data_IF_982055006390
#
_entry.id   IF_982055006390
#
_cell.length_a   1.000
_cell.length_b   1.000
_cell.length_c   1.000
_cell.angle_alpha   90.00
_cell.angle_beta   90.00
_cell.angle_gamma   90.00
#
_symmetry.space_group_name_H-M   'P 1'
#
loop_
_entity.id
_entity.type
_entity.pdbx_description
1 polymer ?
#
# COMPACT_ATOMS: atom_id res chain seq x y z
N UNK A 1 26.00 1.54 -13.29
CA UNK A 1 24.75 1.75 -13.34
C UNK A 1 23.68 1.92 -12.98
N UNK A 2 22.86 2.80 -12.87
CA UNK A 2 22.14 2.85 -11.00
C UNK A 2 20.66 2.47 -11.16
N UNK A 3 20.56 1.30 -11.53
CA UNK A 3 19.28 0.53 -12.47
C UNK A 3 19.27 -1.44 -11.18
N UNK A 4 18.18 -1.37 -11.60
CA UNK A 4 17.76 -2.67 -10.97
C UNK A 4 17.96 -3.41 -12.25
N UNK A 5 18.77 -4.73 -12.19
CA UNK A 5 18.52 -5.75 -13.05
C UNK A 5 16.93 -5.89 -13.68
N UNK A 6 16.39 -6.31 -14.74
CA UNK A 6 15.13 -6.13 -15.37
C UNK A 6 14.28 -7.56 -14.65
N UNK A 7 15.12 -8.47 -14.32
CA UNK A 7 14.52 -9.95 -14.25
C UNK A 7 14.25 -9.58 -12.52
N UNK A 8 14.87 -8.85 -11.54
CA UNK A 8 14.81 -8.28 -10.13
C UNK A 8 13.57 -7.34 -10.53
N UNK A 9 13.44 -6.61 -11.19
CA UNK A 9 12.75 -5.92 -11.50
C UNK A 9 11.00 -6.40 -11.53
N UNK A 10 11.11 -7.17 -12.11
CA UNK A 10 10.01 -8.19 -12.60
C UNK A 10 9.18 -9.19 -11.24
N UNK A 11 10.45 -9.70 -10.65
CA UNK A 11 10.26 -10.84 -9.57
C UNK A 11 9.79 -9.55 -8.00
N UNK A 12 10.11 -8.59 -8.48
CA UNK A 12 9.71 -7.28 -7.18
C UNK A 12 8.32 -6.72 -7.57
N UNK A 13 8.02 -7.10 -8.56
CA UNK A 13 6.88 -6.72 -8.99
C UNK A 13 5.60 -7.70 -8.85
N UNK A 14 6.34 -8.91 -9.29
CA UNK A 14 5.23 -10.19 -8.99
C UNK A 14 4.89 -10.10 -7.00
N UNK A 15 6.12 -9.79 -6.37
CA UNK A 15 6.08 -9.76 -5.17
C UNK A 15 4.72 -8.63 -4.48
N UNK A 16 4.90 -7.80 -5.01
CA UNK A 16 3.89 -5.96 -4.94
C UNK A 16 2.54 -6.47 -5.46
N UNK A 17 2.12 -7.57 -6.69
CA UNK A 17 1.36 -8.19 -7.06
C UNK A 17 0.69 -8.91 -6.11
N UNK A 18 1.72 -9.82 -5.63
CA UNK A 18 0.71 -10.68 -4.87
C UNK A 18 0.24 -10.23 -3.54
N UNK A 19 1.32 -9.29 -2.72
CA UNK A 19 1.10 -8.75 -1.73
C UNK A 19 -0.27 -7.90 -2.04
N UNK A 20 -0.78 -7.24 -3.17
CA UNK A 20 -2.15 -6.26 -3.36
C UNK A 20 -2.90 -7.49 -3.44
N UNK A 21 -2.84 -8.35 -4.15
CA UNK A 21 -4.03 -9.66 -4.18
C UNK A 21 -4.47 -10.41 -3.29
N UNK A 22 -3.42 -10.31 -2.27
CA UNK A 22 -4.62 -10.73 -0.69
C UNK A 22 -4.59 -10.25 -0.09
N UNK A 23 -4.99 -8.61 -0.28
CA UNK A 23 -5.45 -7.47 0.33
C UNK A 23 -6.80 -6.83 -0.35
N UNK A 24 -7.27 -7.60 -1.52
CA UNK A 24 -7.73 -7.13 -2.63
C UNK A 24 -9.10 -7.72 -2.15
N UNK A 25 -9.41 -8.48 -1.80
CA UNK A 25 -10.66 -9.35 -1.83
C UNK A 25 -10.34 -10.74 -0.59
N UNK A 26 -11.81 -11.25 -0.19
CA UNK A 26 -12.00 -11.85 0.96
C UNK A 26 -11.08 -13.25 -0.14
N UNK A 27 -10.32 -14.09 0.73
CA UNK A 27 -9.42 -15.17 0.44
C UNK A 27 -10.20 -17.01 0.08
N UNK A 28 -10.48 -17.47 -0.85
CA UNK A 28 -10.30 -18.83 -1.41
C UNK A 28 -9.40 -19.45 -0.45
N UNK A 29 -10.30 -21.00 -0.62
CA UNK A 29 -9.80 -21.98 -0.44
C UNK A 29 -8.15 -21.90 -1.87
N UNK A 30 -8.80 -21.81 -2.77
CA UNK A 30 -7.61 -22.14 -3.97
C UNK A 30 -6.50 -21.41 -3.80
N UNK A 31 -6.48 -19.81 -3.12
CA UNK A 31 -5.37 -19.14 -2.92
C UNK A 31 -4.85 -19.47 -1.83
N UNK A 32 -5.31 -20.36 -0.46
CA UNK A 32 -4.60 -20.37 0.47
C UNK A 32 -3.98 -21.74 0.10
N UNK A 33 -4.63 -22.26 -0.59
CA UNK A 33 -3.57 -24.35 -1.08
C UNK A 33 -2.53 -23.80 -2.51
N UNK A 34 -2.65 -22.86 -2.90
CA UNK A 34 -1.67 -22.19 -3.90
C UNK A 34 -0.89 -21.62 -3.02
N UNK A 35 -0.84 -20.78 -2.34
CA UNK A 35 0.09 -20.38 -1.37
C UNK A 35 1.31 -21.17 -0.55
N UNK A 36 0.50 -22.22 0.03
CA UNK A 36 0.95 -23.02 0.52
C UNK A 36 1.75 -23.75 -0.58
N UNK A 37 1.34 -24.24 -1.45
CA UNK A 37 1.87 -24.91 -2.74
C UNK A 37 3.39 -24.23 -3.15
N UNK A 38 3.49 -22.95 -3.69
CA UNK A 38 4.25 -22.08 -3.99
C UNK A 38 5.50 -21.42 -2.67
N UNK A 39 5.02 -21.48 -1.30
CA UNK A 39 5.90 -21.88 0.18
C UNK A 39 5.54 -20.81 0.16
N UNK A 40 4.77 -19.52 0.35
CA UNK A 40 4.28 -18.12 0.66
C UNK A 40 5.01 -18.96 2.41
N UNK A 41 5.81 -17.31 2.91
CA UNK A 41 6.28 -15.88 2.08
C UNK A 41 8.17 -16.14 1.51
N UNK A 42 8.13 -17.28 1.74
CA UNK A 42 9.51 -17.66 1.26
C UNK A 42 9.93 -17.58 -0.28
N UNK A 43 8.95 -17.76 -1.45
CA UNK A 43 8.69 -17.39 -2.36
C UNK A 43 8.89 -15.76 -3.10
N UNK A 44 8.66 -14.83 -2.08
CA UNK A 44 9.11 -13.68 -2.58
C UNK A 44 10.62 -13.34 -2.98
N UNK A 45 10.75 -12.46 -3.69
CA UNK A 45 12.23 -11.99 -4.43
C UNK A 45 12.57 -11.24 -3.74
N UNK A 46 12.08 -10.05 -2.81
CA UNK A 46 12.86 -9.68 -1.44
C UNK A 46 12.86 -10.12 -0.36
N UNK A 47 13.87 -11.04 -0.16
CA UNK A 47 14.38 -11.37 1.03
C UNK A 47 14.43 -10.74 1.87
N UNK A 48 13.73 -10.95 3.19
CA UNK A 48 13.93 -10.58 4.53
C UNK A 48 15.33 -9.96 4.88
N UNK A 49 15.84 -8.73 5.44
CA UNK A 49 16.96 -8.67 5.95
C UNK A 49 16.73 -7.63 7.25
N UNK A 50 17.24 -7.56 8.56
CA UNK A 50 17.13 -6.86 9.30
C UNK A 50 16.09 -6.95 10.08
N UNK A 51 15.39 -6.21 10.62
CA UNK A 51 13.95 -6.25 11.28
C UNK A 51 12.36 -6.38 10.48
N UNK A 52 12.98 -7.18 9.04
CA UNK A 52 12.24 -7.36 7.99
C UNK A 52 11.68 -8.88 8.40
N UNK A 53 12.93 -9.60 9.03
CA UNK A 53 12.77 -11.09 9.06
C UNK A 53 11.69 -11.73 10.08
N UNK A 54 11.28 -10.72 11.16
CA UNK A 54 10.30 -10.79 12.29
C UNK A 54 8.94 -11.17 11.50
N UNK A 55 8.35 -10.37 10.15
CA UNK A 55 7.42 -9.84 9.66
C UNK A 55 7.39 -11.44 8.58
N UNK A 56 8.23 -11.71 8.14
CA UNK A 56 8.46 -12.97 7.23
C UNK A 56 8.29 -13.65 7.95
N UNK A 57 8.38 -13.99 9.76
CA UNK A 57 8.77 -15.17 10.23
C UNK A 57 7.15 -15.65 10.83
N UNK A 58 6.64 -14.63 11.17
CA UNK A 58 5.39 -14.27 11.23
C UNK A 58 4.17 -14.55 10.63
N UNK A 59 4.57 -14.66 9.53
CA UNK A 59 3.60 -15.20 8.29
C UNK A 59 3.92 -16.26 7.79
N UNK A 60 5.15 -16.81 7.93
CA UNK A 60 5.46 -18.31 8.14
C UNK A 60 4.91 -19.29 9.07
N UNK A 61 5.02 -18.28 10.18
CA UNK A 61 4.28 -19.02 11.47
C UNK A 61 2.74 -19.10 10.81
N UNK A 62 2.51 -18.26 10.49
CA UNK A 62 0.42 -17.84 10.34
C UNK A 62 0.42 -19.37 9.34
N UNK A 63 0.83 -19.03 8.22
CA UNK A 63 1.06 -19.98 7.13
C UNK A 63 0.92 -21.70 7.78
N UNK A 64 1.61 -21.77 8.46
CA UNK A 64 1.96 -23.13 8.72
C UNK A 64 1.07 -23.46 10.11
N UNK A 65 -0.04 -22.83 10.76
CA UNK A 65 -0.93 -22.58 11.75
C UNK A 65 -2.18 -22.69 11.09
N UNK A 66 -2.81 -22.31 9.74
CA UNK A 66 -3.32 -23.23 9.34
C UNK A 66 -3.90 -24.64 9.17
N UNK A 67 -4.88 -25.01 9.02
CA UNK A 67 -5.18 -26.46 8.96
C UNK A 67 -5.00 -26.92 7.65
N UNK A 68 -5.02 -27.75 7.69
CA UNK A 68 -4.77 -28.80 6.35
C UNK A 68 -5.67 -28.89 5.20
N UNK A 69 -6.82 -29.16 6.04
CA UNK A 69 -8.24 -28.53 5.01
C UNK A 69 -8.73 -27.41 5.31
N UNK A 70 -8.83 -26.68 4.25
CA UNK A 70 -9.83 -25.48 4.21
C UNK A 70 -11.44 -25.67 4.64
N UNK A 71 -11.79 -25.82 5.35
CA UNK A 71 -13.62 -25.52 5.79
C UNK A 71 -14.03 -24.49 5.36
N UNK A 72 -15.40 -24.46 5.49
CA UNK A 72 -16.03 -22.79 5.53
C UNK A 72 -15.91 -22.26 7.06
N UNK A 73 -15.79 -22.71 8.12
CA UNK A 73 -15.42 -22.18 9.40
C UNK A 73 -13.97 -21.22 9.39
N UNK A 74 -12.90 -22.32 8.73
CA UNK A 74 -11.72 -20.70 8.53
C UNK A 74 -12.16 -20.06 7.58
N UNK A 75 -12.55 -20.37 6.68
CA UNK A 75 -13.00 -18.84 5.63
C UNK A 75 -14.11 -18.25 6.00
N UNK A 76 -14.63 -18.54 6.91
CA UNK A 76 -15.68 -17.30 7.63
C UNK A 76 -15.13 -16.15 8.68
N UNK A 77 -14.37 -17.34 9.17
CA UNK A 77 -12.97 -15.93 10.07
C UNK A 77 -11.89 -15.54 9.29
N UNK A 78 -11.56 -15.58 8.59
CA UNK A 78 -10.63 -15.10 7.36
C UNK A 78 -11.91 -13.69 6.76
N UNK A 79 -12.89 -14.16 6.28
CA UNK A 79 -13.73 -13.67 5.76
C UNK A 79 -13.88 -12.62 6.68
N UNK A 80 -14.17 -12.57 8.14
CA UNK A 80 -14.82 -11.48 9.20
C UNK A 80 -13.59 -10.72 9.06
N UNK A 81 -12.33 -10.69 9.60
CA UNK A 81 -10.94 -10.05 9.52
C UNK A 81 -11.40 -9.36 8.19
N UNK A 82 -11.34 -9.96 7.19
CA UNK A 82 -11.25 -9.18 5.41
C UNK A 82 -12.57 -7.89 5.64
N UNK A 83 -13.74 -7.88 6.17
CA UNK A 83 -14.51 -7.39 6.29
C UNK A 83 -13.96 -6.15 7.36
N UNK A 84 -13.47 -6.54 8.55
CA UNK A 84 -12.86 -5.51 9.39
C UNK A 84 -12.22 -4.59 9.02
N UNK A 85 -11.59 -5.60 8.65
CA UNK A 85 -9.94 -4.21 7.81
C UNK A 85 -10.43 -3.33 7.04
N UNK A 86 -10.78 -3.94 5.76
CA UNK A 86 -11.28 -3.69 4.36
C UNK A 86 -12.79 -2.77 3.95
N UNK A 87 -13.50 -3.24 4.96
CA UNK A 87 -14.87 -3.12 4.54
C UNK A 87 -15.89 -2.35 5.29
N UNK A 88 -15.94 -2.28 6.57
CA UNK A 88 -16.31 -1.39 7.64
C UNK A 88 -15.98 -0.86 8.60
N UNK A 89 -14.17 -1.20 8.82
CA UNK A 89 -13.73 -0.28 9.39
C UNK A 89 -13.76 -0.54 10.88
N UNK A 90 -14.35 -1.56 11.63
CA UNK A 90 -14.67 -2.03 12.17
C UNK A 90 -13.12 -1.89 13.65
N UNK A 91 -11.82 -2.67 12.80
CA UNK A 91 -10.75 -2.14 13.77
C UNK A 91 -10.41 -1.49 13.64
N UNK A 92 -10.86 -0.01 13.60
CA UNK A 92 -10.70 1.41 13.07
C UNK A 92 -9.00 1.67 12.45
N UNK A 93 -8.72 0.66 12.14
CA UNK A 93 -7.89 0.73 10.78
C UNK A 93 -8.29 0.80 9.62
N UNK A 94 -7.85 1.73 8.83
CA UNK A 94 -8.71 2.08 7.18
C UNK A 94 -7.60 1.68 6.18
N UNK A 95 -8.11 0.98 5.19
CA UNK A 95 -6.54 0.39 4.05
C UNK A 95 -6.60 1.98 2.86
N UNK A 96 -6.96 2.84 3.61
CA UNK A 96 -6.85 4.21 2.82
C UNK A 96 -5.70 5.32 3.41
N UNK A 97 -4.98 5.97 2.99
CA UNK A 97 -3.99 6.79 3.22
C UNK A 97 -4.46 7.95 3.88
N UNK A 98 -5.72 8.88 3.21
CA UNK A 98 -6.60 10.13 3.65
C UNK A 98 -6.52 10.04 5.37
N UNK A 99 -7.42 8.94 5.65
CA UNK A 99 -7.78 8.87 7.00
C UNK A 99 -6.23 8.69 8.11
N UNK A 100 -5.47 8.14 7.47
CA UNK A 100 -3.99 8.69 8.23
C UNK A 100 -3.57 9.38 8.74
N UNK A 101 -3.94 10.27 7.54
CA UNK A 101 -3.06 11.88 7.45
C UNK A 101 -3.73 13.18 7.54
N UNK A 102 -5.08 12.94 7.50
CA UNK A 102 -6.23 13.68 7.63
C UNK A 102 -6.55 14.18 9.02
N UNK A 103 -6.34 15.62 9.81
CA UNK A 103 -6.12 15.58 11.39
C UNK A 103 -8.51 15.26 11.61
N UNK A 104 -8.91 15.34 10.55
CA UNK A 104 -10.15 14.64 10.45
C UNK A 104 -10.06 12.93 10.36
N UNK A 105 -9.45 11.95 10.38
CA UNK A 105 -9.18 10.83 10.31
C UNK A 105 -10.48 10.79 8.71
N UNK A 106 -10.68 11.61 7.59
CA UNK A 106 -11.44 10.94 6.44
C UNK A 106 -11.07 10.59 5.17
N UNK A 107 -11.85 10.14 4.58
CA UNK A 107 -10.93 9.59 3.71
C UNK A 107 -11.43 10.65 2.62
N UNK A 108 -11.05 9.91 1.19
CA UNK A 108 -11.29 10.98 0.23
C UNK A 108 -10.56 12.64 0.34
N UNK A 109 -9.25 12.88 1.06
CA UNK A 109 -8.92 14.01 1.21
C UNK A 109 -7.56 14.15 0.38
N UNK A 110 -6.41 15.28 0.36
CA UNK A 110 -5.55 15.78 -0.58
C UNK A 110 -4.48 14.84 -1.41
N UNK A 111 -4.41 13.71 0.18
CA UNK A 111 -3.95 12.08 -0.87
C UNK A 111 -4.42 11.40 -1.50
N UNK A 112 -5.56 11.34 -1.74
CA UNK A 112 -6.59 10.58 -2.47
C UNK A 112 -6.20 11.63 -4.08
N UNK A 113 -6.77 12.77 -4.15
CA UNK A 113 -5.95 13.70 -5.30
C UNK A 113 -4.93 13.67 -5.71
N UNK A 114 -3.75 13.77 -5.07
CA UNK A 114 -2.45 13.66 -5.02
C UNK A 114 -2.29 11.98 -6.11
N UNK A 115 -2.51 11.17 -5.11
CA UNK A 115 -2.22 9.74 -6.40
C UNK A 115 -3.35 9.79 -7.14
N UNK A 116 -4.32 10.20 -7.46
CA UNK A 116 -5.35 10.06 -8.58
C UNK A 116 -4.03 10.88 -9.94
N UNK A 117 -3.52 12.10 -9.64
CA UNK A 117 -2.50 12.48 -10.74
C UNK A 117 -1.57 12.18 -10.95
N UNK A 118 -0.45 11.39 -9.55
CA UNK A 118 0.42 10.39 -10.23
C UNK A 118 0.12 9.45 -11.49
N UNK A 119 -0.91 8.63 -10.67
CA UNK A 119 -1.94 7.66 -11.85
C UNK A 119 -2.16 8.36 -13.30
N UNK A 120 -2.33 8.99 -13.36
CA UNK A 120 -2.99 10.03 -14.46
C UNK A 120 -1.65 10.04 -15.32
N UNK A 121 -0.22 10.91 -14.84
CA UNK A 121 0.94 10.98 -15.25
C UNK A 121 1.80 9.63 -15.80
N UNK A 122 0.61 8.32 -15.76
CA UNK A 122 1.29 7.31 -16.20
C UNK A 122 0.29 6.73 -16.71
N UNK A 123 -0.81 6.93 -17.30
CA UNK A 123 -1.80 7.02 -18.25
C UNK A 123 -2.72 5.74 -17.13
N UNK A 124 -2.40 5.79 -15.77
CA UNK A 124 -3.43 4.81 -15.14
C UNK A 124 -4.41 5.19 -14.66
N UNK A 125 -5.38 4.78 -14.19
CA UNK A 125 -6.92 5.02 -14.09
C UNK A 125 -7.45 4.54 -12.26
N UNK A 126 -7.73 4.74 -11.62
CA UNK A 126 -8.46 4.01 -10.70
C UNK A 126 -9.57 3.10 -11.12
N UNK A 127 -10.12 1.96 -11.35
CA UNK A 127 -11.12 1.27 -12.01
C UNK A 127 -12.85 2.33 -11.93
N UNK A 128 -13.05 1.83 -10.36
CA UNK A 128 -13.60 2.71 -10.33
C UNK A 128 -13.82 3.22 -8.49
N UNK A 129 -13.69 4.82 -8.71
CA UNK A 129 -13.20 5.08 -7.00
C UNK A 129 -14.10 5.30 -6.27
N UNK A 130 -15.21 4.97 -6.73
CA UNK A 130 -16.70 4.72 -5.73
C UNK A 130 -16.54 3.45 -5.15
N UNK A 131 -16.17 2.63 -5.53
CA UNK A 131 -15.84 1.38 -4.67
C UNK A 131 -14.51 1.31 -4.03
N UNK A 132 -13.67 1.95 -4.54
CA UNK A 132 -12.31 1.89 -4.05
C UNK A 132 -11.71 3.12 -3.75
N UNK A 133 -11.56 4.42 -3.17
CA UNK A 133 -10.84 5.30 -3.69
C UNK A 133 -9.22 5.27 -3.81
N UNK A 134 -8.95 6.22 -4.66
CA UNK A 134 -7.19 5.81 -5.37
C UNK A 134 -6.03 6.11 -4.28
N UNK A 135 -6.26 6.21 -3.17
CA UNK A 135 -5.40 6.17 -2.31
C UNK A 135 -5.65 5.17 -1.68
N UNK A 136 -6.30 3.75 -1.51
CA UNK A 136 -6.32 2.42 -1.22
C UNK A 136 -4.84 2.05 -1.03
N UNK A 137 -4.36 1.04 0.07
CA UNK A 137 -3.48 0.23 0.04
C UNK A 137 -2.91 -0.74 -1.71
N UNK A 138 -4.19 -1.66 -1.76
CA UNK A 138 -3.82 -2.24 -3.32
C UNK A 138 -3.92 -1.45 -4.69
N UNK A 139 -4.14 -0.18 -4.16
CA UNK A 139 -4.11 0.28 -5.51
C UNK A 139 -2.16 0.95 -5.67
N UNK A 140 -2.17 1.22 -4.18
CA UNK A 140 -0.67 1.92 -4.21
C UNK A 140 0.70 0.81 -4.50
N UNK A 141 -0.01 -0.56 -4.09
CA UNK A 141 0.67 -1.75 -4.48
C UNK A 141 0.80 -2.34 -5.95
N UNK A 142 -0.27 -1.88 -6.21
CA UNK A 142 -0.61 -2.10 -7.94
C UNK A 142 0.54 -1.28 -9.27
N UNK A 143 0.48 0.35 -8.44
CA UNK A 143 1.23 1.37 -8.69
C UNK A 143 2.71 0.76 -8.94
N UNK A 144 3.57 0.20 -7.26
CA UNK A 144 4.45 -0.17 -7.41
C UNK A 144 4.79 -0.99 -8.61
N UNK A 145 4.11 -2.38 -8.24
CA UNK A 145 4.20 -3.05 -9.58
C UNK A 145 4.20 -2.76 -10.87
N UNK A 146 3.47 -2.18 -11.27
CA UNK A 146 3.57 -1.32 -12.46
C UNK A 146 4.69 -0.49 -12.71
N UNK A 147 5.07 0.10 -11.88
CA UNK A 147 6.47 1.12 -12.11
C UNK A 147 7.62 0.31 -12.47
N UNK A 148 7.80 -1.13 -11.84
CA UNK A 148 9.24 -2.11 -11.79
C UNK A 148 8.45 -2.80 -13.04
N UNK A 149 7.61 -3.01 -13.62
CA UNK A 149 7.24 -4.00 -14.79
C UNK A 149 7.62 -3.04 -16.40
N UNK A 150 7.08 -1.54 -15.91
CA UNK A 150 6.93 -1.05 -17.61
C UNK A 150 7.96 0.70 -17.67
N UNK A 151 8.38 1.02 -16.37
CA UNK A 151 9.22 1.89 -15.98
C UNK A 151 10.86 1.68 -16.26
N UNK A 152 12.06 2.35 -16.70
CA UNK A 152 13.06 2.38 -17.03
C UNK A 152 14.02 3.08 -16.66
N UNK A 153 15.56 2.72 -15.94
CA UNK A 153 16.17 3.41 -15.58
C UNK A 153 15.98 3.97 -14.27
N UNK A 154 17.06 5.74 -13.82
CA UNK A 154 17.06 5.88 -12.86
C UNK A 154 15.95 6.89 -12.61
N UNK A 155 15.37 7.58 -13.13
CA UNK A 155 14.23 8.29 -13.58
C UNK A 155 13.23 7.31 -12.54
N UNK A 156 12.72 6.58 -13.10
CA UNK A 156 11.47 5.29 -12.68
C UNK A 156 11.79 5.26 -11.34
N UNK A 157 13.15 5.00 -10.76
CA UNK A 157 13.49 4.07 -9.57
C UNK A 157 13.57 5.48 -8.13
N UNK A 158 13.78 6.66 -8.50
CA UNK A 158 13.68 7.98 -8.27
C UNK A 158 11.94 8.28 -7.90
N UNK A 159 11.46 8.12 -8.73
CA UNK A 159 10.07 8.31 -8.78
C UNK A 159 9.23 7.17 -7.81
N UNK A 160 9.41 5.92 -7.89
CA UNK A 160 9.14 4.66 -6.56
C UNK A 160 9.39 5.18 -5.29
N UNK A 161 10.92 5.67 -5.45
CA UNK A 161 12.09 6.01 -4.21
C UNK A 161 10.51 7.54 -3.46
N UNK A 162 10.25 8.56 -4.24
CA UNK A 162 9.32 9.32 -3.86
C UNK A 162 8.26 9.13 -3.75
N UNK A 163 7.50 8.45 -3.99
CA UNK A 163 6.10 8.03 -3.64
C UNK A 163 6.18 6.93 -2.51
N UNK A 164 7.24 6.31 -2.37
CA UNK A 164 7.23 5.32 -0.91
C UNK A 164 6.97 6.50 0.00
N UNK A 165 8.42 7.58 0.07
CA UNK A 165 8.53 8.44 1.09
C UNK A 165 7.56 9.13 1.44
N UNK A 166 6.77 10.15 0.24
CA UNK A 166 5.88 10.78 0.55
C UNK A 166 4.28 9.99 0.86
N UNK A 167 3.90 9.17 0.31
CA UNK A 167 2.86 7.93 0.51
C UNK A 167 2.83 7.44 1.35
N UNK A 168 3.21 5.71 0.65
CA UNK A 168 3.13 4.54 1.98
C UNK A 168 3.68 4.69 2.78
N UNK A 169 4.75 5.02 2.87
CA UNK A 169 5.34 5.21 4.34
C UNK A 169 5.11 5.55 5.38
N UNK A 170 4.30 6.79 4.81
CA UNK A 170 4.09 7.40 6.00
C UNK A 170 2.42 7.32 7.04
N UNK A 171 1.95 6.21 6.30
CA UNK A 171 0.84 5.38 7.21
C UNK A 171 1.11 4.12 7.14
N UNK A 172 1.09 3.40 6.17
CA UNK A 172 1.40 1.92 6.51
C UNK A 172 1.56 0.91 7.05
N UNK A 173 2.79 1.41 8.15
CA UNK A 173 3.50 1.29 9.13
C UNK A 173 2.37 1.04 10.39
N UNK A 174 1.87 2.28 10.69
CA UNK A 174 0.48 2.45 11.51
C UNK A 174 -0.61 1.80 11.36
N UNK A 175 -0.37 1.74 10.24
CA UNK A 175 -1.85 0.67 10.11
C UNK A 175 -1.93 -0.69 10.19
N UNK A 176 -0.49 -1.13 9.69
CA UNK A 176 -0.27 -2.72 9.94
C UNK A 176 -0.23 -3.17 11.32
N UNK A 177 0.28 -2.13 12.43
CA UNK A 177 0.55 -1.94 13.87
C UNK A 177 -1.17 -2.51 14.32
N UNK A 178 -2.14 -1.12 13.74
CA UNK A 178 -3.14 -1.53 14.01
C UNK A 178 -4.41 -2.57 13.84
N UNK A 179 -3.77 -3.21 12.95
CA UNK A 179 -4.40 -4.23 12.17
C UNK A 179 -3.69 -5.68 13.32
N UNK A 180 -2.69 -6.06 13.04
CA UNK A 180 -1.92 -6.61 13.85
C UNK A 180 -2.47 -6.77 15.53
N UNK A 181 -2.87 -5.41 15.79
CA UNK A 181 -3.22 -5.91 17.44
C UNK A 181 -4.25 -5.66 17.69
N UNK A 182 -5.42 -5.82 16.19
CA UNK A 182 -7.12 -6.05 16.69
C UNK A 182 -7.72 -6.93 15.97
N UNK A 183 -6.66 -7.96 14.60
CA UNK A 183 -7.75 -8.59 13.95
C UNK A 183 -7.21 -10.19 15.03
N UNK A 184 -8.60 -11.19 14.48
CA UNK A 184 -8.57 -12.17 15.45
C UNK A 184 -7.87 -13.25 14.77
N UNK A 185 -7.50 -13.36 13.55
CA UNK A 185 -6.97 -13.98 12.89
C UNK A 185 -5.16 -14.24 12.81
N UNK A 186 -4.61 -14.76 13.01
CA UNK A 186 -3.19 -14.66 12.55
C UNK A 186 -2.41 -14.33 11.05
N UNK A 187 -3.25 -14.84 9.69
CA UNK A 187 -3.23 -14.60 8.80
C UNK A 187 -2.84 -13.10 8.69
N UNK A 188 -3.92 -12.31 8.71
CA UNK A 188 -4.35 -10.70 8.56
C UNK A 188 -3.34 -9.75 9.14
N UNK A 189 -2.95 -10.26 10.40
CA UNK A 189 -2.03 -9.92 11.60
C UNK A 189 -0.67 -9.84 10.53
N UNK A 190 -0.26 -10.86 10.38
CA UNK A 190 1.27 -11.07 9.63
C UNK A 190 1.37 -10.47 8.29
N UNK A 191 0.11 -10.58 7.31
CA UNK A 191 0.08 -10.12 6.37
C UNK A 191 0.06 -8.31 6.37
N UNK A 192 -0.24 -8.11 6.98
CA UNK A 192 0.02 -6.46 6.63
C UNK A 192 0.57 -6.23 7.56
N UNK A 193 1.59 -6.74 8.62
CA UNK A 193 3.17 -6.49 8.89
C UNK A 193 4.43 -6.94 7.62
N UNK A 194 3.93 -7.75 7.34
CA UNK A 194 4.69 -8.39 5.66
C UNK A 194 4.58 -7.48 4.89
N UNK A 195 3.94 -7.07 4.72
CA UNK A 195 3.32 -6.02 3.72
C UNK A 195 3.97 -4.43 3.92
N UNK A 196 4.12 -4.40 5.02
CA UNK A 196 5.06 -2.86 5.72
C UNK A 196 6.33 -3.22 5.57
N UNK A 197 6.74 -4.49 5.85
CA UNK A 197 8.07 -4.54 5.83
C UNK A 197 8.80 -4.91 4.80
N UNK A 198 8.00 -5.23 3.90
CA UNK A 198 8.45 -5.45 2.50
C UNK A 198 9.10 -4.18 1.65
N UNK A 199 7.70 -3.54 2.23
CA UNK A 199 7.58 -1.56 1.72
C UNK A 199 8.78 -0.78 2.17
N UNK A 200 8.91 -0.84 3.86
CA UNK A 200 10.28 -0.60 3.52
C UNK A 200 11.42 -0.49 3.29
N UNK A 201 11.55 -2.30 3.07
CA UNK A 201 12.89 -2.93 2.74
C UNK A 201 12.87 -2.75 1.16
N UNK A 202 11.95 -2.99 0.21
CA UNK A 202 12.12 -2.16 -0.99
C UNK A 202 12.52 -0.58 -1.33
N UNK A 203 12.02 -0.10 0.15
CA UNK A 203 12.44 1.81 -0.35
C UNK A 203 14.07 1.52 -0.08
N UNK A 204 14.47 0.62 1.26
CA UNK A 204 16.26 0.55 1.44
C UNK A 204 16.56 -0.17 0.16
N UNK A 205 16.52 -0.96 -0.54
CA UNK A 205 16.75 -1.41 -1.96
C UNK A 205 16.85 -0.72 -3.06
N UNK A 206 15.84 0.59 -2.85
CA UNK A 206 16.16 1.61 -3.88
C UNK A 206 17.14 2.90 -3.48
N UNK A 207 17.21 2.95 -2.48
CA UNK A 207 18.24 3.90 -1.55
C UNK A 207 19.74 3.32 -1.96
N UNK A 208 20.05 1.85 -1.98
CA UNK A 208 21.07 1.35 -2.19
C UNK A 208 21.70 1.44 -3.48
N UNK A 209 20.34 0.99 -4.10
CA UNK A 209 20.55 0.88 -5.70
C UNK A 209 20.89 2.92 -6.57
N UNK A 210 20.33 3.42 -5.85
CA UNK A 210 20.00 5.55 -6.10
C UNK A 210 21.59 5.81 -5.44
N UNK A 211 21.96 5.32 -4.65
CA UNK A 211 23.15 5.72 -3.78
C UNK A 211 22.82 6.98 -2.80
N UNK A 212 21.44 6.61 -2.93
CA UNK A 212 21.39 8.30 -1.79
C UNK A 212 21.38 7.70 -0.11
N UNK A 213 20.77 8.63 0.52
CA UNK A 213 20.02 8.31 1.60
C UNK A 213 18.44 8.78 1.89
N UNK A 214 18.37 7.64 2.70
CA UNK A 214 16.54 8.04 2.80
C UNK A 214 16.38 9.34 3.68
N UNK A 215 15.40 10.12 3.71
CA UNK A 215 15.02 11.52 4.04
C UNK A 215 14.62 10.68 5.46
N UNK A 216 14.54 11.61 6.44
CA UNK A 216 13.82 11.83 7.52
C UNK A 216 12.62 12.07 7.69
N UNK A 217 11.81 11.44 8.60
CA UNK A 217 10.36 11.66 9.00
C UNK A 217 10.14 13.11 8.81
N UNK A 218 10.83 14.25 9.38
CA UNK A 218 10.57 15.42 9.48
C UNK A 218 10.89 15.80 8.27
N UNK A 219 11.65 15.68 7.54
CA UNK A 219 11.94 16.14 6.14
C UNK A 219 11.14 15.91 5.30
N UNK A 220 10.30 14.80 4.96
CA UNK A 220 8.91 14.42 4.53
C UNK A 220 7.56 15.45 4.64
N UNK A 221 8.01 15.53 5.82
CA UNK A 221 6.70 15.97 6.54
C UNK A 221 6.52 17.61 6.48
N UNK A 222 8.26 18.10 6.55
CA UNK A 222 8.19 19.15 5.97
C UNK A 222 7.76 20.02 4.05
N UNK A 223 8.61 18.64 3.40
CA UNK A 223 7.90 18.60 2.05
C UNK A 223 6.68 18.82 2.07
N UNK A 224 5.69 17.67 2.20
CA UNK A 224 4.59 17.68 2.41
C UNK A 224 3.52 18.87 2.81
N UNK A 225 3.54 19.48 3.94
CA UNK A 225 3.56 20.80 4.02
C UNK A 225 3.48 21.83 3.39
N UNK A 226 4.57 21.97 2.73
CA UNK A 226 5.29 23.06 1.50
C UNK A 226 4.45 22.65 0.62
N UNK A 227 4.09 21.20 -0.28
CA UNK A 227 3.36 21.26 -1.10
C UNK A 227 1.81 21.60 -0.73
N UNK A 228 1.22 20.93 -0.21
CA UNK A 228 0.05 21.96 0.64
C UNK A 228 -0.55 23.32 0.46
N UNK A 229 0.60 24.09 0.85
CA UNK A 229 0.24 25.53 1.10
C UNK A 229 1.27 26.38 -0.27
N UNK A 230 1.32 25.21 -1.08
CA UNK A 230 1.67 26.11 -2.61
C UNK A 230 0.27 26.60 -3.61
N UNK A 231 0.41 27.81 -3.92
CA UNK A 231 -1.24 28.55 -4.22
C UNK A 231 -1.37 28.21 -5.91
N UNK A 232 -2.00 26.99 -5.93
CA UNK A 232 -3.20 27.45 -6.91
C UNK A 232 -4.20 26.94 -6.45
N UNK A 233 -4.67 27.68 -5.20
CA UNK A 233 -5.86 28.18 -4.53
C UNK A 233 -6.10 29.24 -5.51
N UNK A 234 -6.94 29.36 -6.57
CA UNK A 234 -7.60 30.21 -6.90
C UNK A 234 -8.75 29.97 -6.06
N UNK A 235 -8.80 31.08 -5.41
CA UNK A 235 -10.12 31.77 -4.85
C UNK A 235 -11.07 32.11 -6.10
N UNK A 236 -12.03 31.00 -6.09
CA UNK A 236 -13.15 30.91 -6.83
C UNK A 236 -13.83 31.84 -6.60
N UNK A 237 -13.97 33.65 -6.42
CA UNK A 237 -14.47 34.65 -6.19
C UNK A 237 -16.14 34.43 -6.38
N UNK A 238 -17.01 33.91 -5.73
CA UNK A 238 -18.55 33.91 -5.55
C UNK A 238 -18.43 35.62 -6.32
N UNK A 239 -19.01 35.12 -7.71
CA UNK A 239 -20.03 36.61 -8.17
C UNK A 239 -21.60 35.62 -8.20
N UNK A 240 -22.21 36.89 -6.84
CA UNK A 240 -23.48 36.69 -6.69
C UNK A 240 -24.44 37.46 -8.25
N UNK A 241 -24.56 35.68 -9.05
CA UNK A 241 -25.68 36.35 -10.25
C UNK A 241 -26.98 37.01 -9.86
N UNK A 242 -26.69 38.43 -10.66
CA UNK A 242 -28.54 39.06 -10.73
C UNK A 242 -29.44 37.99 -11.13
N UNK A 243 -30.09 37.69 -10.27
CA UNK A 243 -31.29 37.26 -10.97
C UNK A 243 -32.41 38.51 -11.82
N UNK A 244 -32.88 37.93 -13.06
CA UNK A 244 -34.11 38.41 -13.65
C UNK A 244 -35.42 39.40 -12.87
N UNK A 245 -35.20 41.00 -12.83
CA UNK A 245 -35.92 41.47 -12.10
C UNK A 245 -37.14 41.13 -12.83
N UNK A 246 -38.25 41.01 -12.81
CA UNK A 246 -39.66 40.50 -13.23
C UNK A 246 -40.40 41.83 -13.96
#
# INVERSE_FOLDING_TARGET
MKSLPQELAFALADDSETLALLQDRELSAEILLGLRHVGFPANLALLPEGDACQAHELMAAAMTALPEEVDSALLDGLAADFAAIYLNGSLGASPSESVWLSDDHLSCQESMFALRDLYAAQGLAAPDWRRRPDDHLVFQLQFLAHGLRHGKGTETLTQLAGFLDEHLLRWLPDFARRVASRCDTSFYAALTLLTAAWVDQFRDLLAHVLEESRPSRESIDARMHRQSVSPESTVLAFVPGVGPTL
#
